data_IF_291497685792
#
_entry.id   IF_291497685792
#
_cell.length_a   1.000
_cell.length_b   1.000
_cell.length_c   1.000
_cell.angle_alpha   90.00
_cell.angle_beta   90.00
_cell.angle_gamma   90.00
#
_symmetry.space_group_name_H-M   'P 1'
#
loop_
_entity.id
_entity.type
_entity.pdbx_description
1 polymer ?
#
# COMPACT_ATOMS: atom_id res chain seq x y z
N UNK A 1 7.94 29.46 10.19
CA UNK A 1 7.01 29.01 11.04
C UNK A 1 8.06 28.82 12.52
N UNK A 2 7.44 28.68 13.65
CA UNK A 2 8.20 29.13 15.00
C UNK A 2 8.82 27.56 14.93
N UNK A 3 9.72 27.22 16.28
CA UNK A 3 10.75 26.24 16.67
C UNK A 3 9.67 25.17 17.56
N UNK A 4 10.19 23.50 16.56
CA UNK A 4 9.37 22.68 17.16
C UNK A 4 9.59 22.53 18.83
N UNK A 5 8.90 22.68 19.48
CA UNK A 5 8.96 21.93 20.74
C UNK A 5 9.03 22.81 21.65
N UNK A 6 8.77 24.44 21.23
CA UNK A 6 8.39 25.30 22.21
C UNK A 6 6.72 25.63 22.23
N UNK A 7 6.61 26.15 23.47
CA UNK A 7 5.07 27.02 23.55
C UNK A 7 4.60 27.46 22.01
N UNK A 8 5.28 28.19 21.90
CA UNK A 8 4.94 29.15 20.21
C UNK A 8 4.41 28.27 19.14
N UNK A 9 4.83 27.20 18.97
CA UNK A 9 4.59 26.39 18.36
C UNK A 9 3.61 25.39 18.40
N UNK A 10 3.34 24.67 19.93
CA UNK A 10 2.36 24.11 20.20
C UNK A 10 1.21 25.35 19.85
N UNK A 11 0.81 26.29 20.48
CA UNK A 11 -0.11 27.00 19.66
C UNK A 11 -0.32 27.68 18.40
N UNK A 12 0.96 28.02 18.07
CA UNK A 12 0.69 27.78 16.33
C UNK A 12 0.19 26.60 15.58
N UNK A 13 0.89 25.33 16.22
CA UNK A 13 0.27 24.00 15.75
C UNK A 13 -0.84 23.92 16.08
N UNK A 14 -1.52 24.07 17.15
CA UNK A 14 -3.19 23.79 17.19
C UNK A 14 -4.00 24.89 16.61
N UNK A 15 -3.44 26.14 16.17
CA UNK A 15 -4.36 27.28 15.25
C UNK A 15 -4.28 26.74 13.79
N UNK A 16 -2.77 26.47 13.55
CA UNK A 16 -2.52 25.58 11.95
C UNK A 16 -3.91 24.05 11.60
N UNK A 17 -3.90 23.26 13.03
CA UNK A 17 -4.44 22.13 12.60
C UNK A 17 -6.10 22.54 12.52
N UNK A 18 -6.60 23.11 13.64
CA UNK A 18 -7.98 24.22 13.62
C UNK A 18 -7.79 24.87 11.91
N UNK A 19 -7.59 25.20 11.04
CA UNK A 19 -7.80 26.12 9.93
C UNK A 19 -7.17 24.77 8.69
N UNK A 20 -6.30 23.78 9.31
CA UNK A 20 -5.90 22.97 8.35
C UNK A 20 -7.59 22.37 8.19
N UNK A 21 -8.23 21.53 9.17
CA UNK A 21 -9.50 21.05 9.58
C UNK A 21 -10.77 21.81 8.74
N UNK A 22 -10.79 22.56 8.38
CA UNK A 22 -11.90 23.87 7.31
C UNK A 22 -12.18 22.83 6.32
N UNK A 23 -13.23 22.78 5.92
CA UNK A 23 -13.77 21.71 4.85
C UNK A 23 -13.25 22.74 3.71
N UNK A 24 -12.81 21.69 2.44
CA UNK A 24 -12.43 21.97 1.34
C UNK A 24 -13.28 22.26 0.41
N UNK A 25 -13.45 23.48 -0.48
CA UNK A 25 -14.72 23.80 -1.45
C UNK A 25 -14.05 23.88 -2.80
N UNK A 26 -15.16 23.95 -3.56
CA UNK A 26 -15.18 23.91 -5.42
C UNK A 26 -14.42 22.44 -5.80
N UNK A 27 -14.07 22.58 -7.09
CA UNK A 27 -13.31 21.98 -8.19
C UNK A 27 -12.13 20.82 -7.42
N UNK A 28 -11.51 21.77 -6.66
CA UNK A 28 -10.08 21.69 -6.30
C UNK A 28 -10.27 20.99 -4.66
N UNK A 29 -11.59 20.64 -4.48
CA UNK A 29 -11.91 19.85 -3.02
C UNK A 29 -10.57 18.61 -2.97
N UNK A 30 -10.39 17.80 -3.32
CA UNK A 30 -9.74 16.11 -3.38
C UNK A 30 -8.25 17.09 -3.22
N UNK A 31 -7.76 17.87 -3.86
CA UNK A 31 -6.18 18.45 -3.92
C UNK A 31 -5.92 19.53 -2.82
N UNK A 32 -6.85 19.72 -2.58
CA UNK A 32 -6.44 20.92 -0.99
C UNK A 32 -6.97 20.20 -0.12
N UNK A 33 -7.99 19.00 0.04
CA UNK A 33 -7.53 17.78 1.36
C UNK A 33 -6.73 16.89 1.50
N UNK A 34 -6.09 16.43 0.15
CA UNK A 34 -4.86 15.96 0.05
C UNK A 34 -3.47 16.89 0.68
N UNK A 35 -3.62 18.18 0.12
CA UNK A 35 -2.83 18.88 0.49
C UNK A 35 -2.80 19.49 2.00
N UNK A 36 -4.11 19.41 2.60
CA UNK A 36 -4.06 19.52 3.95
C UNK A 36 -3.40 18.24 5.09
N UNK A 37 -3.71 16.97 4.23
CA UNK A 37 -3.55 15.93 4.77
C UNK A 37 -2.41 16.19 5.11
N UNK A 38 -1.53 16.39 4.08
CA UNK A 38 -0.09 16.48 4.04
C UNK A 38 0.56 17.08 5.20
N UNK A 39 0.06 18.71 5.31
CA UNK A 39 0.14 19.75 6.02
C UNK A 39 0.30 19.39 7.52
N UNK A 40 -0.73 18.55 8.19
CA UNK A 40 -1.08 17.90 9.28
C UNK A 40 -0.08 16.99 9.55
N UNK A 41 0.30 15.61 8.36
CA UNK A 41 1.39 15.13 9.20
C UNK A 41 2.67 15.36 8.92
N UNK A 42 2.92 16.77 8.04
CA UNK A 42 4.08 17.20 8.73
C UNK A 42 4.62 17.95 9.71
N UNK A 43 3.31 18.68 10.58
CA UNK A 43 2.78 19.27 11.62
C UNK A 43 3.50 18.07 12.77
N UNK A 44 2.66 17.08 12.81
CA UNK A 44 2.88 15.58 13.49
C UNK A 44 3.88 15.44 13.68
N UNK A 45 5.00 15.06 11.87
CA UNK A 45 6.06 14.49 12.33
C UNK A 45 7.14 15.93 12.89
N UNK A 46 6.76 16.83 13.15
CA UNK A 46 7.32 17.98 13.50
C UNK A 46 7.43 17.93 15.30
N UNK A 47 6.41 17.49 15.63
CA UNK A 47 6.09 17.16 16.95
C UNK A 47 6.88 16.19 17.74
N UNK A 48 6.44 15.04 16.81
CA UNK A 48 7.04 13.87 17.62
C UNK A 48 9.02 14.23 17.71
N UNK A 49 9.35 14.76 16.51
CA UNK A 49 10.77 15.07 16.55
C UNK A 49 11.35 15.76 17.37
N UNK A 50 10.34 17.20 17.70
CA UNK A 50 11.10 17.84 18.98
C UNK A 50 10.36 17.18 20.22
N UNK A 51 9.91 16.17 20.63
CA UNK A 51 9.95 15.39 21.94
C UNK A 51 11.08 14.44 21.64
N UNK A 52 11.22 13.80 20.55
CA UNK A 52 12.38 12.73 20.49
C UNK A 52 13.94 13.56 20.56
N UNK A 53 13.83 14.97 20.09
CA UNK A 53 15.16 15.56 20.46
C UNK A 53 15.47 15.44 21.93
N UNK A 54 14.34 16.73 22.66
CA UNK A 54 13.60 16.73 23.96
C UNK A 54 13.94 15.66 24.90
N UNK A 55 13.75 14.02 24.73
CA UNK A 55 14.37 12.90 25.68
C UNK A 55 15.58 12.87 25.02
N UNK A 56 16.36 12.98 24.21
CA UNK A 56 17.80 12.79 23.39
C UNK A 56 18.51 14.02 24.71
N UNK A 57 17.91 15.14 25.00
CA UNK A 57 18.59 15.98 25.55
C UNK A 57 18.47 15.88 26.99
N UNK A 58 17.68 15.66 27.39
CA UNK A 58 17.37 15.06 29.15
C UNK A 58 17.97 13.84 29.17
N UNK A 59 18.42 13.03 28.14
CA UNK A 59 19.39 11.89 28.64
C UNK A 59 21.49 12.53 28.71
N UNK A 60 21.37 13.44 27.43
CA UNK A 60 22.76 14.02 27.93
C UNK A 60 22.66 15.05 28.92
N UNK A 61 21.81 15.55 29.59
CA UNK A 61 22.21 16.62 31.28
C UNK A 61 21.87 15.71 32.38
N UNK A 62 21.32 14.77 32.25
CA UNK A 62 21.13 13.37 33.39
C UNK A 62 22.57 13.28 33.38
N UNK A 63 23.59 12.39 32.50
CA UNK A 63 24.82 12.44 31.80
C UNK A 63 25.57 12.97 32.38
N UNK A 64 25.74 14.41 31.86
CA UNK A 64 26.40 15.86 32.48
C UNK A 64 26.45 16.00 33.75
N UNK A 65 25.23 15.81 34.71
CA UNK A 65 25.11 15.70 35.85
C UNK A 65 25.49 14.96 36.58
N UNK A 66 25.67 13.63 36.56
CA UNK A 66 26.61 12.34 37.19
C UNK A 66 27.70 12.46 36.44
N UNK A 67 28.47 12.94 35.78
CA UNK A 67 30.00 13.71 35.87
C UNK A 67 30.27 14.77 36.38
N UNK A 68 29.36 16.10 36.90
CA UNK A 68 29.95 16.77 37.19
C UNK A 68 29.63 16.52 39.09
N UNK A 69 29.42 15.59 39.78
CA UNK A 69 28.77 14.82 40.99
C UNK A 69 30.63 13.58 40.90
N UNK A 70 31.01 13.86 39.84
CA UNK A 70 32.61 13.18 40.29
C UNK A 70 33.82 13.80 40.85
N UNK A 71 34.41 13.59 41.42
CA UNK A 71 35.53 14.45 41.43
C UNK A 71 36.73 14.53 40.26
N UNK A 72 37.00 15.83 40.72
CA UNK A 72 38.03 16.45 39.70
C UNK A 72 39.25 15.27 39.60
N UNK A 73 39.86 14.62 38.10
CA UNK A 73 40.94 14.00 38.25
C UNK A 73 42.82 14.33 38.59
N UNK A 74 43.01 14.15 39.29
CA UNK A 74 44.25 14.62 39.93
C UNK A 74 45.32 14.66 39.03
N UNK A 75 45.66 14.07 37.92
CA UNK A 75 46.70 13.63 37.02
C UNK A 75 46.51 13.95 35.71
N UNK A 76 47.51 14.65 34.93
CA UNK A 76 48.09 15.45 34.06
C UNK A 76 47.75 14.24 32.90
N UNK A 77 47.48 13.03 32.72
CA UNK A 77 46.88 12.31 31.40
C UNK A 77 45.85 12.89 31.56
N UNK A 78 44.72 13.62 32.35
CA UNK A 78 43.68 14.05 32.50
C UNK A 78 42.23 13.83 31.69
N UNK A 79 42.93 14.97 30.99
CA UNK A 79 41.89 15.30 29.59
C UNK A 79 41.36 13.85 28.75
N UNK A 80 42.49 12.64 28.02
CA UNK A 80 41.74 11.63 28.37
C UNK A 80 40.81 10.30 29.09
N UNK A 81 41.83 10.71 30.12
CA UNK A 81 40.93 10.46 31.76
C UNK A 81 39.36 10.69 31.59
N UNK A 82 38.68 12.31 31.58
CA UNK A 82 37.85 12.79 31.65
C UNK A 82 37.36 12.34 30.37
N UNK A 83 37.78 12.15 29.26
CA UNK A 83 37.19 11.83 27.91
C UNK A 83 36.29 10.47 28.20
N UNK A 84 37.20 9.17 28.88
CA UNK A 84 36.95 8.45 28.72
C UNK A 84 35.95 7.61 29.80
N UNK A 85 35.92 8.90 31.42
CA UNK A 85 34.92 8.79 31.86
C UNK A 85 33.66 9.06 31.16
N UNK A 86 33.35 10.44 30.40
CA UNK A 86 32.33 11.19 30.11
C UNK A 86 32.05 9.88 29.05
N UNK A 87 32.93 9.43 27.83
CA UNK A 87 31.92 8.34 27.07
C UNK A 87 31.55 6.85 28.01
N UNK A 88 32.15 6.46 29.06
CA UNK A 88 31.61 5.35 29.82
C UNK A 88 29.92 5.79 30.52
N UNK A 89 30.07 7.39 31.05
CA UNK A 89 28.68 7.88 31.66
C UNK A 89 27.83 7.58 30.17
N UNK A 90 27.92 8.49 29.31
CA UNK A 90 27.45 8.76 27.89
C UNK A 90 27.01 7.19 28.14
N UNK A 91 28.09 6.47 27.45
CA UNK A 91 27.54 4.89 26.96
C UNK A 91 26.18 4.16 27.93
N UNK A 92 26.32 4.50 29.72
CA UNK A 92 25.71 3.85 30.83
C UNK A 92 24.33 4.21 30.49
N UNK A 93 24.20 5.84 30.61
CA UNK A 93 23.10 6.60 30.79
C UNK A 93 22.42 6.19 29.26
N UNK A 94 22.97 6.38 28.34
CA UNK A 94 22.26 6.03 27.06
C UNK A 94 21.82 4.38 26.61
N UNK A 95 22.62 3.58 27.16
CA UNK A 95 22.06 2.08 27.21
C UNK A 95 20.92 2.36 27.89
N UNK A 96 20.71 3.20 29.29
CA UNK A 96 19.52 2.85 30.45
C UNK A 96 18.66 3.68 29.54
N UNK A 97 18.40 4.58 28.93
CA UNK A 97 17.55 5.71 28.43
C UNK A 97 17.40 4.55 26.84
N UNK A 98 18.06 4.01 25.75
CA UNK A 98 17.53 3.70 24.77
C UNK A 98 16.64 1.88 25.11
N UNK A 99 16.95 1.61 26.69
CA UNK A 99 16.21 0.21 27.24
C UNK A 99 14.87 0.74 27.64
N UNK A 100 14.70 1.96 28.31
CA UNK A 100 13.44 3.17 28.88
C UNK A 100 12.67 2.36 27.56
N UNK A 101 11.33 2.37 28.09
CA UNK A 101 10.17 2.51 27.70
C UNK A 101 9.90 3.24 27.08
N UNK A 102 9.67 4.61 27.88
CA UNK A 102 9.50 5.81 27.15
C UNK A 102 10.33 6.48 25.69
N UNK A 103 11.61 5.54 25.61
CA UNK A 103 12.40 5.84 24.86
C UNK A 103 11.74 5.26 23.51
N UNK A 104 11.32 3.91 23.48
CA UNK A 104 10.73 3.11 22.33
C UNK A 104 8.78 3.71 22.12
N UNK A 105 8.25 4.11 23.03
CA UNK A 105 7.66 4.76 22.57
C UNK A 105 7.56 5.89 21.84
N UNK A 106 8.19 7.17 22.14
CA UNK A 106 8.93 8.38 21.18
C UNK A 106 8.60 7.60 20.14
N UNK A 107 9.81 6.91 20.11
CA UNK A 107 10.77 6.45 18.82
C UNK A 107 9.67 6.07 17.75
N UNK A 108 8.82 4.98 18.53
CA UNK A 108 8.24 4.46 17.41
C UNK A 108 6.90 5.18 16.84
N UNK A 109 6.31 6.27 17.78
CA UNK A 109 5.38 7.55 17.27
C UNK A 109 6.35 8.54 16.35
N UNK A 110 7.59 8.67 16.74
CA UNK A 110 8.13 9.05 15.68
C UNK A 110 8.31 8.86 14.17
N UNK A 111 8.66 7.27 14.19
CA UNK A 111 8.96 6.27 12.83
C UNK A 111 7.13 6.37 12.34
N UNK A 112 6.47 6.07 13.12
CA UNK A 112 5.08 6.15 12.47
C UNK A 112 4.65 7.37 12.05
N UNK A 113 4.90 8.94 12.85
CA UNK A 113 4.60 9.80 11.92
C UNK A 113 5.46 10.20 10.73
N UNK A 114 6.81 10.05 10.99
CA UNK A 114 7.34 10.02 9.43
C UNK A 114 6.83 9.39 8.34
N UNK A 115 6.45 7.70 8.74
CA UNK A 115 6.10 6.93 7.58
C UNK A 115 4.70 7.31 6.94
N UNK A 116 3.72 8.10 7.90
CA UNK A 116 2.65 8.64 7.28
C UNK A 116 3.14 9.90 6.22
N UNK A 117 3.99 11.07 6.91
CA UNK A 117 4.54 11.93 5.85
C UNK A 117 4.92 11.18 4.54
N UNK A 118 5.66 10.37 4.88
CA UNK A 118 6.44 9.82 2.62
C UNK A 118 5.19 9.25 2.63
N UNK A 119 4.17 8.48 2.46
CA UNK A 119 3.18 8.11 2.01
C UNK A 119 2.57 9.37 1.10
N UNK A 120 2.11 10.55 2.21
CA UNK A 120 1.57 11.54 1.44
C UNK A 120 2.44 12.46 0.49
N UNK A 121 3.96 12.61 0.85
CA UNK A 121 4.94 12.87 -0.10
C UNK A 121 4.57 11.93 -1.49
N UNK A 122 4.34 10.73 -1.28
CA UNK A 122 5.17 9.64 -2.46
C UNK A 122 3.51 10.35 -3.20
N UNK A 123 2.64 10.36 -2.72
CA UNK A 123 1.22 10.14 -3.21
C UNK A 123 0.68 11.56 -3.82
N UNK A 124 1.83 13.07 -3.78
CA UNK A 124 1.90 14.23 -4.03
C UNK A 124 2.74 14.24 -5.06
N UNK A 125 3.74 13.18 -5.15
CA UNK A 125 4.73 13.17 -6.55
C UNK A 125 4.08 12.58 -7.45
N UNK A 126 3.44 11.27 -7.23
CA UNK A 126 2.78 10.66 -8.07
C UNK A 126 1.83 11.42 -8.95
N UNK A 127 0.94 12.23 -8.19
CA UNK A 127 -0.18 12.56 -8.82
C UNK A 127 1.04 14.18 -9.83
N UNK A 128 1.58 14.97 -9.61
CA UNK A 128 2.63 15.77 -10.32
C UNK A 128 3.16 15.00 -11.48
N UNK A 129 3.78 14.00 -11.26
CA UNK A 129 4.53 13.30 -12.44
C UNK A 129 3.39 12.87 -13.61
N UNK A 130 1.97 11.97 -12.63
CA UNK A 130 1.08 11.73 -13.66
C UNK A 130 0.37 12.94 -14.55
N UNK A 131 0.29 13.74 -14.17
CA UNK A 131 -0.02 15.19 -14.59
C UNK A 131 1.12 15.31 -16.20
N UNK A 132 2.22 15.10 -15.73
CA UNK A 132 3.22 15.58 -16.94
C UNK A 132 3.66 14.51 -17.32
N UNK A 133 2.76 13.51 -17.17
CA UNK A 133 2.83 12.21 -18.49
C UNK A 133 3.96 11.40 -17.86
N UNK A 134 4.47 11.62 -16.76
CA UNK A 134 5.71 10.40 -16.68
C UNK A 134 4.97 9.30 -15.72
N UNK A 135 6.06 7.93 -16.06
CA UNK A 135 5.69 6.79 -15.39
C UNK A 135 5.29 7.05 -13.69
N UNK A 136 4.23 6.63 -13.24
CA UNK A 136 4.29 6.63 -11.59
C UNK A 136 4.83 4.83 -11.25
N UNK A 137 5.54 4.95 -9.76
CA UNK A 137 5.59 3.90 -9.58
C UNK A 137 4.45 2.72 -8.72
N UNK A 138 3.39 3.33 -8.66
CA UNK A 138 1.96 2.68 -8.86
C UNK A 138 1.44 2.04 -9.71
N UNK A 139 1.76 2.56 -10.94
CA UNK A 139 1.32 2.67 -12.13
C UNK A 139 2.01 0.69 -12.58
N UNK A 140 3.58 1.35 -12.12
CA UNK A 140 4.34 0.03 -12.53
C UNK A 140 4.46 -0.83 -11.49
N UNK A 141 4.02 -0.77 -10.52
CA UNK A 141 3.43 -2.00 -9.47
C UNK A 141 2.78 -2.89 -9.84
N UNK A 142 1.64 -2.08 -10.41
CA UNK A 142 0.49 -2.48 -10.89
C UNK A 142 0.26 -2.94 -12.12
N UNK A 143 1.04 -2.92 -13.09
CA UNK A 143 1.76 -3.46 -14.35
C UNK A 143 2.52 -4.91 -13.95
N UNK A 144 2.99 -4.94 -12.96
CA UNK A 144 3.64 -6.31 -12.60
C UNK A 144 2.89 -7.13 -12.28
N UNK A 145 1.85 -6.72 -11.22
CA UNK A 145 0.46 -7.38 -10.42
C UNK A 145 -0.06 -8.21 -11.78
N UNK A 146 -0.53 -7.82 -11.82
CA UNK A 146 -1.28 -7.35 -13.69
C UNK A 146 -0.86 -8.90 -14.45
N UNK A 147 0.82 -8.60 -14.85
CA UNK A 147 1.44 -9.42 -15.36
C UNK A 147 1.91 -10.76 -14.63
N UNK A 148 2.07 -10.64 -13.22
CA UNK A 148 1.81 -12.22 -12.42
C UNK A 148 0.70 -12.81 -12.72
N UNK A 149 -0.36 -12.06 -12.09
CA UNK A 149 -1.92 -12.56 -12.56
C UNK A 149 -2.34 -13.30 -13.68
N UNK A 150 -2.15 -12.61 -14.53
CA UNK A 150 -2.23 -13.46 -16.40
C UNK A 150 -1.19 -14.45 -16.64
N UNK A 151 0.28 -14.61 -16.10
CA UNK A 151 0.83 -15.46 -15.64
C UNK A 151 0.50 -17.21 -15.23
N UNK A 152 0.06 -16.45 -13.93
CA UNK A 152 -0.64 -17.81 -13.15
C UNK A 152 -2.27 -18.57 -14.03
N UNK A 153 -2.71 -17.44 -14.42
CA UNK A 153 -3.99 -17.79 -15.17
C UNK A 153 -3.55 -18.83 -16.54
N UNK A 154 -2.42 -18.47 -17.09
CA UNK A 154 -2.23 -18.99 -18.40
C UNK A 154 -1.33 -20.75 -17.46
N UNK A 155 -0.92 -20.82 -16.80
CA UNK A 155 -0.41 -21.91 -16.08
C UNK A 155 -1.92 -22.41 -15.69
N UNK A 156 -2.76 -22.36 -15.03
CA UNK A 156 -4.03 -22.78 -14.58
C UNK A 156 -5.04 -23.89 -15.69
N UNK A 157 -4.36 -22.85 -16.84
CA UNK A 157 -5.57 -22.82 -18.24
C UNK A 157 -4.36 -24.19 -18.83
N UNK A 158 -3.12 -24.10 -19.29
CA UNK A 158 -2.01 -25.30 -19.52
C UNK A 158 -2.44 -26.56 -18.18
N UNK A 159 -2.58 -26.39 -17.46
CA UNK A 159 -2.83 -27.31 -16.59
C UNK A 159 -4.42 -28.41 -16.98
N UNK A 160 -5.10 -27.25 -17.15
CA UNK A 160 -6.52 -27.88 -17.40
C UNK A 160 -6.96 -28.25 -18.49
N UNK A 161 -5.73 -27.93 -19.52
CA UNK A 161 -5.94 -28.49 -20.68
C UNK A 161 -4.94 -30.16 -20.67
N UNK A 162 -3.92 -29.94 -19.84
CA UNK A 162 -3.30 -31.41 -19.66
C UNK A 162 -4.29 -32.44 -18.97
N UNK A 163 -5.04 -32.03 -17.87
CA UNK A 163 -6.00 -33.13 -17.70
C UNK A 163 -7.17 -33.34 -18.70
N UNK A 164 -7.49 -32.15 -18.88
CA UNK A 164 -8.75 -32.88 -20.27
C UNK A 164 -7.87 -33.91 -21.12
N UNK A 165 -6.99 -33.82 -21.53
CA UNK A 165 -6.37 -34.53 -22.47
C UNK A 165 -6.01 -35.99 -22.10
N UNK A 166 -5.81 -35.46 -20.72
CA UNK A 166 -5.21 -37.06 -19.86
C UNK A 166 -6.73 -38.00 -19.72
N UNK A 167 -7.87 -37.13 -19.33
CA UNK A 167 -9.48 -37.86 -19.17
C UNK A 167 -9.26 -38.16 -21.04
N UNK A 168 -9.62 -37.52 -21.83
CA UNK A 168 -9.96 -38.07 -23.29
C UNK A 168 -9.42 -38.87 -23.52
N UNK A 169 -7.97 -39.35 -23.32
CA UNK A 169 -6.91 -40.62 -23.16
C UNK A 169 -7.73 -41.74 -22.43
N UNK A 170 -8.16 -41.42 -21.56
CA UNK A 170 -8.75 -42.73 -20.34
C UNK A 170 -10.12 -43.20 -21.22
N UNK A 171 -10.76 -41.96 -21.32
CA UNK A 171 -12.21 -42.59 -22.47
C UNK A 171 -12.25 -42.97 -23.41
N UNK A 172 -10.93 -42.61 -24.20
CA UNK A 172 -11.16 -43.20 -25.48
C UNK A 172 -10.33 -45.06 -25.29
N UNK A 173 -9.59 -45.14 -24.06
CA UNK A 173 -9.24 -46.53 -23.87
C UNK A 173 -10.49 -47.33 -23.43
N UNK A 174 -11.16 -46.71 -22.68
CA UNK A 174 -12.45 -47.02 -21.77
C UNK A 174 -13.16 -47.66 -22.87
N UNK A 175 -13.85 -46.77 -24.01
CA UNK A 175 -14.51 -47.22 -25.41
C UNK A 175 -13.47 -48.19 -26.17
N UNK A 176 -12.70 -48.26 -26.13
CA UNK A 176 -11.83 -49.17 -27.20
C UNK A 176 -11.36 -50.34 -26.29
N UNK A 177 -11.96 -50.69 -24.78
CA UNK A 177 -11.87 -51.99 -24.18
C UNK A 177 -13.71 -52.48 -24.63
N UNK A 178 -13.97 -51.75 -24.42
CA UNK A 178 -15.82 -51.69 -24.95
C UNK A 178 -16.29 -52.10 -26.41
N UNK A 179 -15.28 -52.09 -27.36
CA UNK A 179 -15.66 -52.53 -28.60
C UNK A 179 -15.29 -53.96 -28.67
N UNK A 180 -15.01 -54.88 -27.51
CA UNK A 180 -15.21 -56.55 -28.29
C UNK A 180 -16.49 -57.04 -27.61
N UNK A 181 -17.63 -56.23 -26.93
CA UNK A 181 -19.07 -56.98 -26.19
C UNK A 181 -19.96 -56.39 -27.31
N UNK A 182 -19.39 -55.85 -28.21
CA UNK A 182 -20.85 -55.07 -29.24
C UNK A 182 -20.51 -56.21 -30.66
N UNK A 183 -19.81 -57.15 -30.61
CA UNK A 183 -20.15 -57.93 -31.51
C UNK A 183 -20.90 -59.71 -31.35
N UNK A 184 -21.76 -59.62 -30.02
CA UNK A 184 -22.53 -60.62 -30.27
C UNK A 184 -23.93 -60.12 -29.77
N UNK A 185 -24.34 -59.39 -30.23
CA UNK A 185 -25.76 -58.72 -30.34
C UNK A 185 -26.20 -57.74 -31.35
N UNK A 186 -26.03 -58.98 -32.49
CA UNK A 186 -27.35 -58.04 -33.95
C UNK A 186 -28.27 -58.87 -33.38
N UNK A 187 -29.67 -58.00 -33.62
CA UNK A 187 -30.73 -58.72 -34.15
C UNK A 187 -31.27 -57.59 -34.96
N UNK A 188 -31.00 -57.45 -36.67
CA UNK A 188 -32.19 -57.35 -37.67
C UNK A 188 -33.61 -56.69 -37.26
N UNK A 189 -33.63 -55.59 -37.25
CA UNK A 189 -35.33 -55.45 -37.77
C UNK A 189 -34.87 -54.27 -38.56
N UNK A 190 -35.72 -54.03 -40.07
CA UNK A 190 -35.95 -53.03 -40.74
C UNK A 190 -36.45 -51.68 -40.94
N UNK A 191 -35.55 -51.03 -41.95
CA UNK A 191 -35.77 -50.10 -41.88
C UNK A 191 -37.44 -49.53 -42.80
N UNK A 192 -38.47 -48.49 -42.08
CA UNK A 192 -39.63 -48.19 -43.01
C UNK A 192 -39.04 -46.35 -43.00
N UNK A 193 -38.92 -46.23 -44.07
CA UNK A 193 -38.50 -45.02 -44.77
C UNK A 193 -39.97 -44.17 -44.61
N UNK A 194 -39.87 -42.76 -44.04
CA UNK A 194 -41.05 -41.89 -43.93
C UNK A 194 -40.84 -40.48 -43.91
N UNK A 195 -40.44 -40.07 -45.05
CA UNK A 195 -40.61 -38.94 -45.72
C UNK A 195 -40.95 -37.50 -45.49
N UNK A 196 -39.65 -36.41 -45.15
CA UNK A 196 -40.09 -35.13 -44.87
C UNK A 196 -40.32 -34.49 -46.27
N UNK A 197 -41.06 -33.17 -46.58
CA UNK A 197 -40.95 -32.14 -45.98
C UNK A 197 -42.12 -31.01 -45.97
N UNK A 198 -41.62 -30.02 -45.36
CA UNK A 198 -40.53 -28.43 -45.34
C UNK A 198 -41.45 -27.68 -44.62
N UNK A 199 -40.28 -26.79 -44.56
CA UNK A 199 -40.46 -25.21 -43.78
C UNK A 199 -40.78 -23.96 -44.96
N UNK A 200 -41.66 -23.46 -44.52
CA UNK A 200 -40.86 -21.77 -44.76
C UNK A 200 -41.11 -20.96 -43.08
N UNK A 201 -39.88 -20.36 -42.56
CA UNK A 201 -39.49 -19.34 -42.50
C UNK A 201 -40.46 -18.38 -43.40
N UNK A 202 -40.99 -17.40 -42.46
CA UNK A 202 -41.18 -15.60 -42.20
C UNK A 202 -39.86 -14.92 -41.39
N UNK A 203 -39.00 -13.79 -42.33
CA UNK A 203 -38.22 -13.31 -41.74
C UNK A 203 -39.15 -11.97 -41.49
N UNK A 204 -39.50 -11.19 -40.31
CA UNK A 204 -39.68 -9.75 -40.04
C UNK A 204 -38.95 -8.99 -38.96
N UNK A 205 -37.45 -8.56 -39.81
CA UNK A 205 -37.50 -7.18 -39.79
C UNK A 205 -37.74 -6.14 -38.88
N UNK A 206 -36.51 -5.82 -38.17
CA UNK A 206 -35.76 -4.96 -37.41
C UNK A 206 -36.83 -3.40 -38.03
N UNK A 207 -37.15 -2.48 -36.91
CA UNK A 207 -37.19 -1.06 -37.19
C UNK A 207 -36.35 -0.11 -35.81
N UNK A 208 -35.73 0.67 -36.49
CA UNK A 208 -35.06 1.07 -35.72
C UNK A 208 -35.96 2.71 -35.71
N UNK A 209 -35.67 3.13 -34.40
CA UNK A 209 -35.98 4.75 -34.20
C UNK A 209 -35.14 5.48 -33.23
N UNK A 210 -34.24 6.27 -33.03
CA UNK A 210 -33.46 7.23 -32.99
C UNK A 210 -34.05 8.51 -32.73
N UNK A 211 -33.48 9.10 -31.26
CA UNK A 211 -34.17 9.62 -30.12
C UNK A 211 -34.47 11.67 -30.76
N UNK A 212 -34.89 12.20 -29.89
CA UNK A 212 -35.46 14.07 -29.72
C UNK A 212 -35.14 14.03 -28.59
N UNK A 213 -34.15 14.80 -28.45
CA UNK A 213 -33.89 15.92 -27.41
C UNK A 213 -35.20 16.98 -27.16
N UNK A 214 -35.13 17.94 -26.44
CA UNK A 214 -35.29 18.98 -25.81
C UNK A 214 -36.45 19.80 -25.14
N UNK A 215 -36.07 19.84 -23.61
CA UNK A 215 -37.08 20.66 -23.31
C UNK A 215 -36.16 21.77 -21.06
N UNK A 216 -36.13 22.98 -22.04
CA UNK A 216 -35.11 23.61 -21.16
C UNK A 216 -36.38 24.41 -20.02
N UNK A 217 -36.18 24.53 -18.96
CA UNK A 217 -36.53 25.85 -18.37
C UNK A 217 -35.61 26.50 -17.39
N UNK A 218 -35.38 27.85 -17.55
CA UNK A 218 -34.76 28.66 -16.49
C UNK A 218 -36.51 29.78 -16.42
#
# INVERSE_FOLDING_TARGET
>A
MPQPGTEQFDEWARVARETLSMPAFGLTREQQEEQQALFRAWIDYAEHYARFQALLQGVNDRAGAALREQPAPTDAESMRSVYDRWVNLAEENYGQAALSDEFREVYASLVNAQMRLKVLQQKQVERVTKQAGMPTRTEVDSLGERLQAMRRELRQMHGLVAEVEALRAEVAALRGAAAPIAAEAAPTVKRASGKVPAKPTVKTSAKTAKPATKGRTR
#
